data_IF_095852303424
#
_entry.id   IF_095852303424
#
_cell.length_a   1.000
_cell.length_b   1.000
_cell.length_c   1.000
_cell.angle_alpha   90.00
_cell.angle_beta   90.00
_cell.angle_gamma   90.00
#
_symmetry.space_group_name_H-M   'P 1'
#
loop_
_entity.id
_entity.type
_entity.pdbx_description
1 polymer ?
#
# COMPACT_ATOMS: atom_id res chain seq x y z
N UNK A 1 -4.57 26.57 13.16
CA UNK A 1 -4.15 26.19 11.79
C UNK A 1 -3.49 24.93 11.97
N UNK A 2 -3.27 23.91 11.28
CA UNK A 2 -2.42 23.00 11.26
C UNK A 2 -1.31 23.15 10.17
N UNK A 3 0.09 22.83 11.10
CA UNK A 3 1.36 22.96 9.93
C UNK A 3 1.18 22.11 8.98
N UNK A 4 0.86 20.80 9.23
CA UNK A 4 1.08 19.62 8.57
C UNK A 4 -0.07 18.64 8.46
N UNK A 5 -0.48 18.59 7.18
CA UNK A 5 -1.62 17.62 6.56
C UNK A 5 -1.24 16.21 6.41
N UNK A 6 -1.64 15.62 6.70
CA UNK A 6 -1.08 13.80 6.91
C UNK A 6 -2.97 13.11 5.93
N UNK A 7 -2.59 13.18 4.69
CA UNK A 7 -3.71 12.76 3.96
C UNK A 7 -3.77 11.44 3.59
N UNK A 8 -4.33 10.30 4.71
CA UNK A 8 -4.36 9.36 4.74
C UNK A 8 -5.57 8.49 4.44
N UNK A 9 -6.79 9.69 4.47
CA UNK A 9 -8.15 9.39 3.82
C UNK A 9 -8.45 8.53 2.21
N UNK A 10 -9.04 7.69 2.40
CA UNK A 10 -9.33 6.73 0.94
C UNK A 10 -10.36 6.50 1.46
N UNK A 11 -11.42 5.83 0.03
CA UNK A 11 -12.05 5.28 -0.11
C UNK A 11 -11.51 4.28 -1.40
N UNK A 12 -11.37 2.98 -0.04
CA UNK A 12 -10.30 1.75 -0.47
C UNK A 12 -10.97 0.05 -0.03
N UNK A 13 -11.11 -0.54 -1.70
CA UNK A 13 -11.05 -2.20 -0.62
C UNK A 13 -10.48 -2.70 -1.48
N UNK A 14 -10.55 -4.19 -1.77
CA UNK A 14 -10.09 -5.38 -2.76
C UNK A 14 -10.34 -5.30 -3.88
N UNK A 15 -8.75 -5.31 -4.72
CA UNK A 15 -9.26 -5.98 -6.46
C UNK A 15 -10.72 -6.43 -7.07
N UNK A 16 -11.34 -7.19 -5.93
CA UNK A 16 -12.85 -8.05 -6.66
C UNK A 16 -13.88 -6.80 -6.52
N UNK A 17 -13.69 -5.84 -5.61
CA UNK A 17 -14.61 -5.05 -5.65
C UNK A 17 -14.61 -3.85 -6.98
N UNK A 18 -12.54 -3.87 -7.24
CA UNK A 18 -12.74 -2.73 -8.45
C UNK A 18 -12.95 -2.98 -9.45
N UNK A 19 -13.05 -4.56 -9.72
CA UNK A 19 -13.45 -5.09 -10.95
C UNK A 19 -14.84 -5.02 -11.12
N UNK A 20 -15.13 -5.39 -10.07
CA UNK A 20 -17.13 -5.24 -10.38
C UNK A 20 -18.18 -3.88 -10.39
N UNK A 21 -17.09 -2.80 -9.66
CA UNK A 21 -17.95 -1.14 -9.43
C UNK A 21 -16.31 -0.19 -9.72
N UNK A 22 -15.94 -0.33 -11.30
CA UNK A 22 -14.28 0.28 -11.24
C UNK A 22 -14.31 1.91 -10.51
N UNK A 23 -15.80 2.93 -10.81
CA UNK A 23 -15.98 4.03 -9.95
C UNK A 23 -15.89 4.09 -8.56
N UNK A 24 -16.30 2.84 -8.14
CA UNK A 24 -16.55 3.44 -6.55
C UNK A 24 -15.28 4.02 -5.67
N UNK A 25 -14.20 4.05 -6.53
CA UNK A 25 -13.26 4.44 -5.54
C UNK A 25 -12.41 5.70 -6.58
N UNK A 26 -13.00 5.87 -7.49
CA UNK A 26 -12.49 6.89 -8.24
C UNK A 26 -13.28 8.53 -7.72
N UNK A 27 -14.40 8.31 -7.97
CA UNK A 27 -15.08 9.64 -7.95
C UNK A 27 -14.69 10.34 -6.15
N UNK A 28 -14.87 9.44 -5.11
CA UNK A 28 -14.91 9.99 -4.12
C UNK A 28 -14.16 10.61 -3.74
N UNK A 29 -12.57 9.59 -4.54
CA UNK A 29 -11.70 10.04 -4.03
C UNK A 29 -10.74 11.35 -4.62
N UNK A 30 -11.23 11.58 -6.06
CA UNK A 30 -10.71 12.52 -6.68
C UNK A 30 -11.57 13.85 -5.82
N UNK A 31 -13.07 14.16 -5.74
CA UNK A 31 -13.33 15.40 -5.38
C UNK A 31 -12.67 15.18 -3.83
N UNK A 32 -12.59 14.30 -3.14
CA UNK A 32 -11.90 14.82 -1.77
C UNK A 32 -10.89 14.94 -1.72
N UNK A 33 -9.87 14.28 -2.55
CA UNK A 33 -8.20 14.93 -2.86
C UNK A 33 -8.23 16.11 -3.57
N UNK A 34 -8.90 16.73 -4.24
CA UNK A 34 -8.97 18.22 -4.42
C UNK A 34 -9.39 19.02 -3.45
N UNK A 35 -10.68 18.88 -2.48
CA UNK A 35 -10.98 19.90 -2.31
C UNK A 35 -9.94 19.97 -0.37
N UNK A 36 -9.88 19.09 -0.42
CA UNK A 36 -8.30 18.94 0.91
C UNK A 36 -7.14 19.15 0.48
N UNK A 37 -6.49 19.14 -0.93
CA UNK A 37 -5.42 19.63 -1.28
C UNK A 37 -5.91 21.46 -0.73
N UNK A 38 -6.72 22.12 -2.10
CA UNK A 38 -7.05 23.25 -1.75
C UNK A 38 -7.55 24.00 -0.54
N UNK A 39 -8.13 23.20 0.59
CA UNK A 39 -8.30 24.11 1.60
C UNK A 39 -6.89 23.66 2.92
N UNK A 40 -6.20 22.93 2.67
CA UNK A 40 -5.35 22.76 3.09
C UNK A 40 -4.42 24.03 2.66
N UNK A 41 -4.56 24.39 1.24
CA UNK A 41 -3.81 25.66 0.66
C UNK A 41 -4.28 26.93 1.59
N UNK A 42 -5.71 26.88 1.11
CA UNK A 42 -6.22 28.15 1.93
C UNK A 42 -6.23 28.44 3.29
N UNK A 43 -5.66 26.87 4.12
CA UNK A 43 -5.80 27.39 5.61
C UNK A 43 -4.24 27.91 5.94
N UNK A 44 -2.73 27.83 4.26
CA UNK A 44 -1.53 28.00 4.84
C UNK A 44 -0.91 27.20 5.18
N UNK A 45 -0.96 25.61 5.37
CA UNK A 45 -1.02 24.34 5.68
C UNK A 45 1.06 24.56 5.35
N UNK A 46 1.86 24.20 5.71
CA UNK A 46 3.21 24.45 5.42
C UNK A 46 3.80 22.80 4.55
N UNK A 47 2.85 22.13 5.04
CA UNK A 47 3.06 20.93 4.37
C UNK A 47 2.42 19.74 4.30
N UNK A 48 2.08 19.49 2.92
CA UNK A 48 0.84 18.41 3.05
C UNK A 48 1.34 17.11 2.58
N UNK A 49 1.17 16.17 3.24
CA UNK A 49 2.06 14.77 2.97
C UNK A 49 0.56 13.93 2.35
N UNK A 50 0.79 13.54 1.06
CA UNK A 50 -0.15 12.26 0.53
C UNK A 50 -0.11 10.78 0.17
N UNK A 51 -0.87 10.29 0.95
CA UNK A 51 -0.21 8.87 0.37
C UNK A 51 -1.16 8.22 -0.77
N UNK A 52 -0.26 7.94 -1.90
CA UNK A 52 -0.27 7.41 -3.25
C UNK A 52 -0.20 5.85 -3.13
N UNK A 53 0.12 5.39 -4.07
CA UNK A 53 0.35 3.86 -4.29
C UNK A 53 1.18 3.27 -4.86
N UNK A 54 1.98 2.11 -4.52
CA UNK A 54 2.70 1.09 -5.76
C UNK A 54 1.63 0.46 -6.92
N UNK A 55 0.61 0.51 -6.13
CA UNK A 55 -0.67 -0.07 -7.34
C UNK A 55 -0.34 1.27 -8.84
N UNK A 56 -0.01 2.45 -8.91
CA UNK A 56 -0.36 3.13 -9.68
C UNK A 56 0.96 3.20 -10.58
N UNK A 57 2.21 2.29 -10.43
CA UNK A 57 2.52 1.87 -11.71
C UNK A 57 2.45 1.56 -12.76
N UNK A 58 3.05 1.66 -13.96
CA UNK A 58 2.98 0.53 -14.80
C UNK A 58 3.86 -0.80 -14.63
N UNK A 59 3.07 -1.27 -15.07
CA UNK A 59 3.68 -3.11 -15.15
C UNK A 59 5.36 -2.91 -15.26
N UNK A 60 6.66 -3.62 -14.63
CA UNK A 60 8.08 -3.80 -15.11
C UNK A 60 8.67 -4.97 -14.82
N UNK A 61 7.28 -6.15 -15.12
CA UNK A 61 8.36 -7.55 -15.00
C UNK A 61 8.32 -8.10 -13.90
N UNK A 62 9.73 -8.14 -13.82
CA UNK A 62 10.09 -8.66 -12.54
C UNK A 62 10.92 -7.88 -11.76
N UNK A 63 11.07 -6.37 -12.70
CA UNK A 63 12.13 -5.64 -12.10
C UNK A 63 11.20 -4.60 -10.62
N UNK A 64 12.12 -4.02 -10.14
CA UNK A 64 11.74 -3.64 -8.98
C UNK A 64 11.49 -1.78 -9.79
N UNK A 65 10.18 -1.04 -9.59
CA UNK A 65 9.91 -0.25 -9.92
C UNK A 65 10.54 1.20 -9.61
N UNK A 66 11.37 2.43 -10.00
CA UNK A 66 11.61 3.25 -9.55
C UNK A 66 10.85 5.08 -9.55
N UNK A 67 10.87 5.73 -9.08
CA UNK A 67 10.07 7.00 -8.73
C UNK A 67 9.81 7.37 -10.08
N UNK A 68 11.07 7.57 -10.53
CA UNK A 68 10.52 8.37 -12.01
C UNK A 68 9.63 7.57 -12.82
N UNK A 69 9.33 6.38 -12.99
CA UNK A 69 8.51 5.61 -14.08
C UNK A 69 6.98 5.63 -13.72
N UNK A 70 6.64 6.44 -12.65
CA UNK A 70 4.99 6.66 -12.39
C UNK A 70 4.15 6.87 -13.35
N UNK A 71 5.24 7.61 -14.74
CA UNK A 71 4.04 8.24 -15.63
C UNK A 71 4.47 7.49 -17.16
N UNK A 72 5.75 6.11 -16.97
CA UNK A 72 6.17 5.83 -18.27
C UNK A 72 5.23 4.55 -18.91
N UNK A 73 4.20 4.61 -18.91
CA UNK A 73 3.04 3.77 -19.51
C UNK A 73 1.32 3.59 -18.32
N UNK A 74 0.85 2.83 -18.67
CA UNK A 74 -0.04 2.69 -18.32
C UNK A 74 -0.42 1.83 -17.61
N UNK A 75 -1.18 2.27 -15.84
CA UNK A 75 -0.75 1.32 -14.77
C UNK A 75 -1.96 -0.45 -15.33
N UNK A 76 -1.58 -1.44 -14.59
CA UNK A 76 -1.87 -2.62 -14.66
C UNK A 76 -4.12 -2.26 -14.57
N UNK A 77 -4.30 -2.96 -16.07
CA UNK A 77 -5.77 -2.80 -16.42
C UNK A 77 -6.58 -2.68 -14.86
N UNK A 78 -6.90 -3.58 -14.21
CA UNK A 78 -7.34 -4.23 -13.06
C UNK A 78 -7.13 -2.70 -12.20
N UNK A 79 -6.31 -1.92 -11.86
CA UNK A 79 -6.33 -0.99 -11.16
C UNK A 79 -6.23 0.13 -12.28
N UNK A 80 -6.53 0.24 -13.60
CA UNK A 80 -6.33 1.42 -14.53
C UNK A 80 -7.26 2.66 -13.74
N UNK A 81 -8.24 2.54 -13.56
CA UNK A 81 -9.23 3.49 -12.67
C UNK A 81 -8.80 4.63 -11.50
N UNK A 82 -8.69 3.61 -10.56
CA UNK A 82 -8.04 4.18 -9.41
C UNK A 82 -6.50 4.61 -9.21
N UNK A 83 -5.21 3.87 -10.04
CA UNK A 83 -4.24 4.24 -10.93
C UNK A 83 -3.93 5.82 -11.16
N UNK A 84 -5.06 6.06 -12.22
CA UNK A 84 -5.09 7.26 -12.76
C UNK A 84 -5.72 8.22 -11.85
N UNK A 85 -6.68 8.17 -11.07
CA UNK A 85 -6.78 8.99 -9.89
C UNK A 85 -5.47 9.04 -9.30
N UNK A 86 -5.16 8.54 -8.54
CA UNK A 86 -4.04 8.54 -8.00
C UNK A 86 -2.87 9.75 -8.51
N UNK A 87 -2.65 9.28 -9.88
CA UNK A 87 -1.67 9.85 -10.75
C UNK A 87 -2.27 11.40 -11.03
N UNK A 88 -3.42 11.86 -10.98
CA UNK A 88 -3.80 12.84 -10.91
C UNK A 88 -3.77 13.39 -9.39
N UNK A 89 -4.20 13.03 -8.71
CA UNK A 89 -3.75 13.95 -7.15
C UNK A 89 -1.96 13.99 -7.37
N UNK A 90 -1.01 13.27 -7.44
CA UNK A 90 0.62 13.65 -7.14
C UNK A 90 0.64 14.98 -8.36
N UNK A 91 0.13 14.71 -9.40
CA UNK A 91 -0.23 15.84 -10.21
C UNK A 91 -0.69 17.51 -9.79
N UNK A 92 -1.81 17.18 -8.32
CA UNK A 92 -2.07 18.50 -8.03
C UNK A 92 -1.16 18.85 -7.20
N UNK A 93 -0.80 17.79 -6.37
CA UNK A 93 0.54 17.84 -5.06
C UNK A 93 1.83 19.16 -5.78
N UNK A 94 2.21 18.19 -6.99
CA UNK A 94 3.19 18.87 -7.82
C UNK A 94 2.74 20.16 -8.05
N UNK A 95 1.67 20.43 -8.30
CA UNK A 95 0.72 21.52 -9.03
C UNK A 95 1.26 22.77 -8.41
N UNK A 96 0.67 22.34 -6.57
CA UNK A 96 0.51 23.19 -5.36
C UNK A 96 2.07 23.94 -4.92
N UNK A 97 2.98 22.63 -4.95
CA UNK A 97 4.03 22.99 -4.57
C UNK A 97 5.00 24.03 -5.67
N UNK A 98 5.04 23.44 -7.03
CA UNK A 98 5.65 24.37 -8.31
C UNK A 98 5.23 24.88 -9.32
N UNK A 99 3.69 25.38 -8.87
CA UNK A 99 3.43 25.99 -10.06
C UNK A 99 2.56 27.39 -9.68
N UNK A 100 2.77 27.60 -8.06
CA UNK A 100 2.00 28.65 -7.34
C UNK A 100 2.69 29.72 -7.32
N UNK A 101 2.61 30.89 -7.00
CA UNK A 101 3.31 32.19 -6.70
C UNK A 101 3.64 32.63 -5.29
N UNK A 102 2.79 31.45 -4.72
CA UNK A 102 2.82 31.33 -2.86
C UNK A 102 2.70 29.62 -2.58
N UNK A 103 4.47 29.04 -2.89
CA UNK A 103 3.74 27.08 -3.43
C UNK A 103 3.75 26.52 -1.71
N UNK A 104 2.75 25.61 -1.76
CA UNK A 104 2.76 24.96 -0.38
C UNK A 104 3.92 23.80 -0.45
N UNK A 105 4.42 23.77 -0.09
CA UNK A 105 5.21 22.05 0.09
C UNK A 105 4.26 20.60 0.14
N UNK A 106 4.50 20.00 -0.88
CA UNK A 106 3.53 18.74 -0.75
C UNK A 106 4.65 17.25 -1.05
N UNK A 107 4.64 15.98 -0.17
CA UNK A 107 5.01 14.87 -0.20
C UNK A 107 4.54 13.53 -0.76
N UNK A 108 4.51 13.26 -1.76
CA UNK A 108 3.83 12.04 -2.41
C UNK A 108 4.41 10.85 -1.92
N UNK A 109 4.05 10.03 -0.74
CA UNK A 109 4.57 8.87 -0.76
C UNK A 109 3.62 7.48 -1.11
N UNK A 110 4.70 6.65 -1.78
CA UNK A 110 4.18 5.51 -2.57
C UNK A 110 4.65 4.02 -1.68
N UNK A 111 3.43 3.52 -0.93
CA UNK A 111 3.81 2.86 -0.20
C UNK A 111 3.83 1.64 -0.81
N UNK A 112 4.71 -0.04 -0.80
CA UNK A 112 4.30 -1.44 -1.22
C UNK A 112 2.91 -1.54 -0.06
N UNK A 113 2.78 -2.98 -0.30
CA UNK A 113 1.83 -3.72 0.51
C UNK A 113 1.46 -3.70 1.85
N UNK A 114 1.34 -2.55 2.32
CA UNK A 114 1.47 -2.34 4.26
C UNK A 114 0.69 -3.33 4.68
N UNK A 115 1.03 -3.91 6.09
CA UNK A 115 0.31 -4.79 6.55
C UNK A 115 0.87 -4.69 8.08
N UNK A 116 -0.08 -5.04 9.22
CA UNK A 116 -0.35 -5.13 10.83
C UNK A 116 -1.47 -5.05 11.33
N UNK A 117 -1.15 -4.30 12.49
CA UNK A 117 -2.19 -3.76 12.88
C UNK A 117 -3.39 -3.20 12.81
N UNK A 118 -4.43 -2.89 12.79
CA UNK A 118 -5.28 -2.11 12.19
C UNK A 118 -5.83 -2.15 10.68
N UNK A 119 -5.41 -3.33 10.17
CA UNK A 119 -5.63 -3.31 9.05
C UNK A 119 -7.05 -3.71 8.66
N UNK A 120 -7.44 -3.65 7.37
CA UNK A 120 -8.79 -4.44 6.69
C UNK A 120 -9.08 -5.77 6.95
N UNK A 121 -9.51 -6.74 7.74
CA UNK A 121 -9.79 -8.32 7.81
C UNK A 121 -11.14 -9.13 7.38
N UNK A 122 -11.97 -8.39 7.12
CA UNK A 122 -13.26 -8.40 6.25
C UNK A 122 -12.30 -8.96 4.94
N UNK A 123 -13.17 -10.33 4.74
CA UNK A 123 -12.74 -10.73 3.82
C UNK A 123 -13.53 -10.16 2.24
N UNK A 124 -14.13 -9.70 2.24
CA UNK A 124 -14.98 -8.83 0.87
C UNK A 124 -14.10 -7.27 0.62
N UNK A 125 -13.39 -6.76 1.34
CA UNK A 125 -12.42 -5.38 1.71
C UNK A 125 -11.08 -5.52 1.59
N UNK A 126 -10.84 -6.70 2.30
CA UNK A 126 -8.99 -6.58 2.70
C UNK A 126 -8.14 -7.49 1.83
N UNK A 127 -7.02 -6.68 2.10
CA UNK A 127 -5.80 -7.57 1.23
C UNK A 127 -5.57 -8.84 1.43
N UNK A 128 -4.77 -9.52 0.41
CA UNK A 128 -4.70 -10.50 0.41
C UNK A 128 -3.25 -11.04 2.34
N UNK A 129 -2.74 -10.15 2.75
CA UNK A 129 -2.26 -10.34 3.61
C UNK A 129 -2.96 -10.64 4.98
N UNK A 130 -3.78 -9.41 5.08
CA UNK A 130 -5.17 -9.56 6.29
C UNK A 130 -5.79 -10.77 6.07
N UNK A 131 -6.47 -11.11 5.01
CA UNK A 131 -7.05 -12.59 4.55
C UNK A 131 -6.51 -13.90 4.99
N UNK A 132 -5.10 -13.74 4.55
CA UNK A 132 -4.73 -14.91 4.95
C UNK A 132 -4.11 -15.07 6.68
N UNK A 133 -4.20 -14.12 7.28
CA UNK A 133 -3.87 -13.64 8.44
C UNK A 133 -5.10 -14.16 9.37
N UNK A 134 -6.46 -13.38 8.72
CA UNK A 134 -7.33 -13.49 9.53
C UNK A 134 -7.87 -15.35 9.53
N UNK A 135 -7.68 -15.50 8.21
CA UNK A 135 -7.98 -17.63 8.12
C UNK A 135 -6.87 -18.43 8.78
N UNK A 136 -5.90 -18.24 9.15
CA UNK A 136 -4.72 -18.59 9.85
C UNK A 136 -5.53 -18.87 11.19
N UNK A 137 -5.83 -17.14 11.84
CA UNK A 137 -6.31 -17.66 13.08
C UNK A 137 -7.38 -18.36 13.44
N UNK A 138 -8.36 -18.10 12.51
CA UNK A 138 -9.56 -18.82 12.46
C UNK A 138 -9.75 -20.29 12.16
N UNK A 139 -8.30 -21.25 12.13
CA UNK A 139 -7.73 -21.93 11.54
C UNK A 139 -8.86 -22.84 10.45
N UNK A 140 -9.15 -22.12 9.28
CA UNK A 140 -10.01 -22.27 7.99
C UNK A 140 -9.47 -23.58 7.71
N UNK A 141 -9.93 -24.66 7.42
CA UNK A 141 -9.43 -26.05 6.89
C UNK A 141 -11.00 -26.70 6.08
N UNK A 142 -11.14 -26.66 4.65
CA UNK A 142 -9.20 -26.69 3.67
C UNK A 142 -9.39 -24.92 3.74
N UNK A 143 -7.83 -24.53 3.84
CA UNK A 143 -7.46 -23.54 3.27
C UNK A 143 -7.51 -23.19 2.05
N UNK A 144 -8.07 -22.13 1.55
CA UNK A 144 -8.41 -22.02 0.15
C UNK A 144 -7.75 -20.24 -0.37
N UNK A 145 -6.87 -20.80 -0.92
CA UNK A 145 -5.88 -19.89 -1.71
C UNK A 145 -5.94 -19.41 -2.90
N UNK A 146 -6.58 -17.67 -3.45
CA UNK A 146 -6.38 -17.81 -5.24
C UNK A 146 -5.73 -17.35 -6.29
N UNK A 147 -6.02 -18.17 -7.02
CA UNK A 147 -4.30 -17.78 -7.83
C UNK A 147 -3.85 -19.61 -7.64
N UNK A 148 -1.94 -19.59 -7.88
CA UNK A 148 -1.44 -20.45 -7.94
C UNK A 148 -0.15 -20.06 -6.49
N UNK A 149 -0.47 -18.94 -6.08
CA UNK A 149 0.41 -18.63 -4.85
C UNK A 149 1.46 -18.20 -5.68
N UNK A 150 1.83 -18.06 -6.68
CA UNK A 150 3.46 -17.82 -7.05
C UNK A 150 3.35 -16.36 -7.21
N UNK A 151 2.16 -15.96 -6.94
CA UNK A 151 2.28 -14.31 -7.02
C UNK A 151 3.65 -13.31 -6.26
N UNK A 152 4.41 -12.34 -6.78
CA UNK A 152 5.17 -11.85 -5.65
C UNK A 152 4.54 -10.21 -5.56
N UNK A 153 4.71 -10.09 -4.35
CA UNK A 153 4.59 -8.45 -3.84
C UNK A 153 5.77 -8.32 -2.55
N UNK A 154 5.54 -6.99 -2.62
CA UNK A 154 6.55 -6.47 -1.62
C UNK A 154 5.70 -6.39 -0.47
N UNK A 155 6.23 -6.53 1.13
CA UNK A 155 5.18 -6.30 2.18
C UNK A 155 6.17 -5.16 3.21
N UNK A 156 5.41 -4.61 3.18
CA UNK A 156 5.89 -3.34 4.74
C UNK A 156 5.53 -3.09 5.77
N UNK A 157 5.32 -3.66 6.82
CA UNK A 157 5.35 -4.00 8.15
C UNK A 157 5.02 -1.99 8.88
N UNK A 158 3.98 -1.94 9.03
CA UNK A 158 3.02 -0.82 9.54
C UNK A 158 4.43 0.29 10.00
N UNK A 159 5.14 -0.47 11.41
CA UNK A 159 5.76 0.53 12.07
C UNK A 159 6.44 0.98 10.98
N UNK A 160 7.40 0.11 10.53
CA UNK A 160 8.67 0.48 9.48
C UNK A 160 8.11 1.62 8.74
N UNK A 161 7.00 1.33 7.80
CA UNK A 161 6.63 2.13 7.06
C UNK A 161 6.29 3.66 7.64
N UNK A 162 5.76 3.70 9.28
CA UNK A 162 5.52 5.24 9.65
C UNK A 162 6.53 5.98 10.16
N UNK A 163 7.85 4.58 10.32
CA UNK A 163 9.20 4.97 10.83
C UNK A 163 9.84 5.54 9.27
N UNK A 164 9.81 5.44 8.51
CA UNK A 164 10.37 5.46 7.06
C UNK A 164 8.99 6.88 6.15
N UNK A 165 7.98 6.95 6.72
CA UNK A 165 6.95 7.91 6.45
C UNK A 165 7.73 9.38 7.15
N UNK A 166 7.62 9.19 9.00
CA UNK A 166 8.09 10.35 9.63
C UNK A 166 9.51 10.81 9.23
N UNK A 167 10.25 10.33 8.88
CA UNK A 167 11.62 10.40 8.31
C UNK A 167 11.44 11.48 7.35
N UNK A 168 10.32 10.78 6.11
CA UNK A 168 10.75 11.27 4.55
C UNK A 168 9.83 13.32 5.30
N UNK A 169 9.03 12.92 6.01
CA UNK A 169 8.51 14.31 6.34
C UNK A 169 9.44 15.60 6.74
N UNK A 170 10.94 15.11 7.71
CA UNK A 170 11.28 15.14 8.26
C UNK A 170 12.19 16.02 7.41
N UNK A 171 12.81 15.28 6.82
CA UNK A 171 13.75 15.22 5.60
C UNK A 171 13.37 15.83 4.49
N UNK A 172 12.69 15.32 3.61
CA UNK A 172 11.95 15.92 2.45
C UNK A 172 11.03 17.34 2.12
N UNK A 173 11.43 18.36 1.42
CA UNK A 173 10.84 19.42 1.82
C UNK A 173 10.54 20.16 -0.26
N UNK A 174 10.08 20.88 -0.03
CA UNK A 174 9.23 21.53 -1.34
C UNK A 174 8.00 20.04 -1.98
N UNK A 175 8.50 19.57 -3.43
CA UNK A 175 7.88 18.63 -3.90
C UNK A 175 8.95 17.63 -3.68
N UNK A 176 8.37 16.65 -3.07
CA UNK A 176 9.31 15.47 -3.68
C UNK A 176 8.10 13.92 -3.24
N UNK A 177 8.51 12.77 -3.93
CA UNK A 177 8.00 11.80 -3.70
C UNK A 177 9.28 10.61 -3.47
N UNK A 178 8.48 9.69 -2.83
CA UNK A 178 9.05 8.75 -2.30
C UNK A 178 8.55 7.04 -2.11
N UNK A 179 9.19 6.13 -2.76
CA UNK A 179 9.26 4.51 -2.48
C UNK A 179 9.24 4.29 -0.96
N UNK A 180 7.70 3.98 0.09
CA UNK A 180 8.13 3.48 0.99
C UNK A 180 8.22 2.07 1.02
N UNK A 181 8.68 0.85 1.26
CA UNK A 181 8.54 -0.32 0.31
C UNK A 181 9.81 -1.13 1.28
N UNK A 182 9.76 -2.29 1.45
CA UNK A 182 10.83 -3.79 1.65
C UNK A 182 11.93 -3.31 1.12
N UNK A 183 11.40 -3.38 -0.38
CA UNK A 183 12.56 -3.55 -1.53
C UNK A 183 12.75 -4.69 -1.99
N UNK A 184 11.56 -6.07 -1.36
CA UNK A 184 12.18 -7.04 -0.68
C UNK A 184 10.76 -8.23 -1.67
N UNK A 185 11.07 -9.09 -2.57
CA UNK A 185 9.67 -9.67 -3.17
C UNK A 185 9.40 -10.75 -2.55
N UNK A 186 8.03 -11.51 -2.07
CA UNK A 186 7.96 -12.36 -1.26
C UNK A 186 6.43 -13.08 -2.14
N UNK A 187 6.48 -14.43 -2.62
CA UNK A 187 4.98 -15.31 -3.59
C UNK A 187 4.09 -15.02 -2.08
N UNK A 188 3.13 -15.56 -2.84
CA UNK A 188 1.86 -15.03 -1.65
C UNK A 188 1.99 -16.80 -0.85
N UNK A 189 2.70 -17.50 -1.71
CA UNK A 189 2.71 -19.20 -0.76
C UNK A 189 3.80 -18.66 0.09
N UNK A 190 5.01 -18.28 0.34
CA UNK A 190 5.53 -18.01 0.92
C UNK A 190 5.21 -16.97 2.10
N UNK A 191 4.69 -16.05 2.07
CA UNK A 191 3.36 -15.38 3.32
C UNK A 191 2.77 -16.27 3.98
N UNK A 192 1.98 -17.42 3.28
CA UNK A 192 1.55 -18.04 3.77
C UNK A 192 1.79 -19.07 4.72
N UNK A 193 3.03 -19.80 3.55
CA UNK A 193 3.72 -21.18 5.26
C UNK A 193 4.12 -19.85 6.01
N UNK A 194 4.82 -19.02 5.72
CA UNK A 194 5.21 -18.16 7.04
C UNK A 194 4.67 -18.02 8.37
N UNK A 195 3.33 -17.79 7.72
CA UNK A 195 1.88 -17.20 8.86
C UNK A 195 1.64 -18.62 9.27
N UNK A 196 1.65 -20.09 8.44
CA UNK A 196 0.85 -20.95 8.92
C UNK A 196 2.25 -21.40 10.18
N UNK A 197 3.36 -21.22 9.99
CA UNK A 197 4.58 -21.74 10.88
C UNK A 197 4.65 -20.54 12.16
N UNK A 198 4.24 -19.58 12.08
CA UNK A 198 4.32 -18.41 13.29
C UNK A 198 3.32 -18.70 14.01
N UNK A 199 2.20 -19.32 13.73
CA UNK A 199 0.82 -19.44 14.39
C UNK A 199 0.68 -21.22 14.76
N UNK A 200 1.85 -21.89 14.16
CA UNK A 200 1.87 -23.03 14.76
C UNK A 200 0.61 -24.51 14.33
N UNK A 201 0.25 -23.43 12.94
CA UNK A 201 -0.94 -24.31 12.04
C UNK A 201 -0.18 -25.69 11.19
N UNK A 202 0.01 -26.85 11.30
CA UNK A 202 0.86 -27.82 11.29
C UNK A 202 -0.28 -28.36 10.30
N UNK A 203 -1.19 -28.37 10.47
CA UNK A 203 -2.07 -29.44 10.03
C UNK A 203 -2.83 -28.49 8.98
N UNK A 204 -2.80 -27.56 8.43
CA UNK A 204 -3.87 -26.83 7.28
C UNK A 204 -3.65 -27.68 6.27
N UNK A 205 -4.42 -28.32 5.51
CA UNK A 205 -5.07 -28.21 4.18
C UNK A 205 -4.97 -27.44 3.52
N UNK A 206 -3.94 -27.09 3.08
CA UNK A 206 -3.69 -25.89 1.43
C UNK A 206 -4.15 -26.18 0.21
N UNK A 207 -5.26 -25.67 -0.48
CA UNK A 207 -5.53 -25.76 -1.39
C UNK A 207 -5.60 -24.07 -2.36
N UNK A 208 -4.58 -23.95 -3.61
CA UNK A 208 -4.42 -23.29 -4.48
C UNK A 208 -5.52 -23.17 -5.59
N UNK A 209 -6.43 -22.20 -5.84
CA UNK A 209 -7.47 -22.11 -6.56
C UNK A 209 -7.07 -21.66 -8.01
N UNK A 210 -6.26 -21.94 -8.87
CA UNK A 210 -5.80 -21.39 -10.20
C UNK A 210 -7.08 -20.24 -10.99
N UNK A 211 -8.58 -20.98 -10.81
CA UNK A 211 -9.12 -20.50 -11.56
C UNK A 211 -9.90 -19.36 -10.79
N UNK A 212 -9.50 -18.58 -9.76
CA UNK A 212 -9.92 -17.96 -9.33
C UNK A 212 -8.92 -16.55 -9.36
N UNK A 213 -9.34 -15.46 -9.75
CA UNK A 213 -8.57 -13.89 -10.45
C UNK A 213 -7.36 -13.64 -9.44
N UNK A 214 -6.15 -13.79 -10.28
CA UNK A 214 -5.17 -13.32 -9.70
C UNK A 214 -5.34 -11.78 -10.33
N UNK A 215 -4.19 -10.76 -9.51
CA UNK A 215 -4.35 -9.33 -10.28
C UNK A 215 -3.33 -9.19 -10.61
N UNK A 216 -1.61 -9.26 -10.25
CA UNK A 216 -0.80 -8.84 -11.23
C UNK A 216 0.47 -9.66 -10.71
N UNK A 217 1.09 -10.59 -11.23
CA UNK A 217 2.12 -11.77 -11.44
C UNK A 217 2.99 -11.17 -10.48
N UNK A 218 3.63 -9.57 -11.00
CA UNK A 218 5.04 -9.10 -9.31
C UNK A 218 4.45 -7.60 -9.53
N UNK A 219 4.77 -7.46 -8.32
CA UNK A 219 4.98 -6.16 -7.88
C UNK A 219 5.82 -5.72 -6.81
N UNK A 220 7.21 -4.99 -7.17
CA UNK A 220 7.79 -5.03 -6.30
C UNK A 220 8.60 -3.45 -6.75
N UNK A 221 9.08 -2.66 -5.61
CA UNK A 221 9.13 -1.56 -5.35
C UNK A 221 10.37 -1.54 -5.22
N UNK A 222 11.15 -0.48 -5.89
CA UNK A 222 13.04 0.14 -5.47
C UNK A 222 12.59 0.60 -3.95
N UNK A 223 13.49 0.55 -3.34
CA UNK A 223 13.65 1.43 -2.75
C UNK A 223 15.23 2.24 -1.73
N UNK A 224 16.09 2.09 -3.17
CA UNK A 224 17.34 2.98 -3.19
C UNK A 224 17.15 4.53 -2.96
N UNK A 225 15.98 5.62 -3.37
CA UNK A 225 15.81 6.45 -2.77
C UNK A 225 15.44 6.77 -1.28
N UNK A 226 14.70 6.23 -0.59
CA UNK A 226 14.77 5.57 0.50
C UNK A 226 16.10 5.23 1.47
N UNK A 227 16.88 4.58 0.89
CA UNK A 227 18.30 4.42 1.76
C UNK A 227 19.01 5.71 1.49
N UNK A 228 19.28 5.64 0.43
CA UNK A 228 20.34 7.08 -0.20
C UNK A 228 20.05 8.43 0.11
N UNK A 229 18.53 8.78 0.21
CA UNK A 229 18.03 10.12 0.47
C UNK A 229 18.27 10.28 2.36
N UNK A 230 17.46 9.13 2.77
CA UNK A 230 16.97 8.96 4.29
C UNK A 230 17.31 8.96 5.28
N UNK A 231 18.74 7.40 4.79
CA UNK A 231 19.54 6.72 5.51
C UNK A 231 18.49 5.67 6.16
N UNK A 232 17.42 5.26 5.64
CA UNK A 232 16.47 3.98 6.25
C UNK A 232 16.46 3.33 5.66
N UNK A 233 15.98 2.21 6.25
CA UNK A 233 15.84 0.57 6.08
C UNK A 233 14.75 0.63 6.76
N UNK A 234 13.76 -0.63 6.04
CA UNK A 234 12.82 -1.25 6.92
C UNK A 234 13.52 -2.93 8.23
N UNK A 235 13.17 -3.08 8.87
CA UNK A 235 13.96 -3.95 10.23
C UNK A 235 12.91 -5.27 10.12
N UNK A 236 12.06 -4.85 10.36
CA UNK A 236 10.60 -6.00 10.68
C UNK A 236 10.81 -6.96 9.50
N UNK A 237 11.46 -8.09 10.03
CA UNK A 237 11.13 -9.21 9.40
C UNK A 237 9.66 -10.02 8.79
N UNK A 238 9.39 -10.48 7.93
CA UNK A 238 8.00 -11.12 7.20
C UNK A 238 7.60 -12.19 8.49
N UNK A 239 8.13 -12.80 9.16
CA UNK A 239 7.52 -13.62 9.97
C UNK A 239 7.98 -13.04 11.37
N UNK A 240 8.66 -11.80 12.10
CA UNK A 240 8.25 -10.86 13.15
C UNK A 240 6.95 -10.21 12.39
N UNK A 241 6.62 -9.53 11.40
CA UNK A 241 5.67 -8.84 11.36
C UNK A 241 4.39 -9.87 11.25
N UNK A 242 4.65 -10.55 10.34
CA UNK A 242 3.41 -12.03 10.93
C UNK A 242 2.87 -12.09 12.08
N UNK A 243 3.90 -12.45 12.84
CA UNK A 243 3.47 -12.57 14.27
C UNK A 243 2.75 -11.50 15.47
N UNK A 244 3.12 -10.73 15.20
CA UNK A 244 2.99 -9.26 15.46
C UNK A 244 1.15 -9.10 15.38
N UNK A 245 0.88 -9.12 13.70
CA UNK A 245 -0.21 -9.05 13.23
C UNK A 245 -1.45 -9.66 13.43
N UNK A 246 -0.53 -11.36 13.40
CA UNK A 246 -1.92 -12.49 13.96
C UNK A 246 -1.74 -12.60 15.56
N UNK A 247 -0.64 -11.60 16.30
CA UNK A 247 -1.21 -11.55 17.79
C UNK A 247 -2.18 -10.15 18.01
N UNK A 248 -2.11 -9.19 16.92
CA UNK A 248 -2.83 -8.26 16.98
C UNK A 248 -4.51 -8.91 16.50
N UNK A 249 -4.76 -9.18 16.23
CA UNK A 249 -5.75 -10.09 15.47
C UNK A 249 -6.52 -10.69 16.39
N UNK A 250 -5.83 -11.63 16.85
CA UNK A 250 -6.52 -12.78 17.78
C UNK A 250 -6.94 -11.47 19.59
N UNK A 251 -6.44 -10.47 19.40
CA UNK A 251 -6.85 -9.46 20.55
C UNK A 251 -8.20 -8.91 20.23
N UNK A 252 -8.16 -8.65 19.04
CA UNK A 252 -8.89 -7.79 18.01
C UNK A 252 -10.06 -8.24 17.45
N UNK A 253 -10.76 -9.57 17.12
CA UNK A 253 -11.55 -10.27 16.58
C UNK A 253 -12.21 -9.10 16.00
N UNK A 254 -12.88 -9.09 14.79
CA UNK A 254 -14.05 -8.37 14.19
C UNK A 254 -13.54 -6.81 14.58
N UNK A 255 -12.04 -6.55 14.42
CA UNK A 255 -11.74 -4.63 14.49
C UNK A 255 -12.28 -4.47 12.68
N UNK A 256 -12.96 -3.91 12.38
CA UNK A 256 -12.95 -3.34 10.70
C UNK A 256 -12.15 -2.01 10.72
#
# INVERSE_FOLDING_TARGET
GADFVFHCAANTSGAAVMARTPLVHVTPNVVMNTYLLEAAYEASVKKFIFISSGAAYPPTGDRPVEEEEMFNGDPEDVYFPVAWMKRYSEILCRTYATKLSVPMSTLVIRPSNIYGAYDKFDFDTSHVTAALIRRVVERHNPFEVWGTGEDIRDLIFIEDFIDGLMLAVKKCNFYDEMNICSGVGVTIKQILQTALLVDHFDNAHVQFNPDKPSTTPVRLMDNSRLKERLGFQPKISLSEGLGRAIQWYRKHPFAN
#
